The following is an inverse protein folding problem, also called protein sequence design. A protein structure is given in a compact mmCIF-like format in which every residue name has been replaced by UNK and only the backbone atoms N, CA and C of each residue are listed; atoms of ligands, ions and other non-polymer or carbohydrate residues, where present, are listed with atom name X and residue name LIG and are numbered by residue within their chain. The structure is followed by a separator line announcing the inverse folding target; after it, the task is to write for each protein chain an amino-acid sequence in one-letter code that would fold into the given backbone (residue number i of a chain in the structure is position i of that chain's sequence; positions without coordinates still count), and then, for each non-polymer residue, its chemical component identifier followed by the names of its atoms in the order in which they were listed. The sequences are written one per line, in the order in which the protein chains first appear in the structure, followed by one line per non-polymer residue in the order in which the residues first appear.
data_IF_548924303208
#
_entry.id   IF_548924303208
#
_cell.length_a   1.000
_cell.length_b   1.000
_cell.length_c   1.000
_cell.angle_alpha   90.00
_cell.angle_beta   90.00
_cell.angle_gamma   90.00
#
_symmetry.space_group_name_H-M   'P 1'
#
loop_
_entity.id
_entity.type
_entity.pdbx_description
1 polymer ?
#
# COMPACT_ATOMS: atom_id res chain seq x y z
N UNK A 1 -15.62 8.77 3.62
CA UNK A 1 -15.83 7.38 3.41
C UNK A 1 -16.68 7.08 2.53
N UNK A 2 -16.59 5.55 2.11
CA UNK A 2 -17.30 4.61 0.72
C UNK A 2 -18.15 3.96 0.74
N UNK A 3 -18.94 3.39 0.96
CA UNK A 3 -19.80 2.39 1.35
C UNK A 3 -20.50 1.36 -0.09
N UNK A 4 -20.45 0.15 -0.21
CA UNK A 4 -21.20 -0.26 -1.07
C UNK A 4 -21.42 -1.75 -0.90
N UNK A 5 -22.43 -2.19 -1.25
CA UNK A 5 -22.78 -3.15 -0.43
C UNK A 5 -23.96 -4.49 -1.42
N UNK A 6 -24.36 -5.13 -1.99
CA UNK A 6 -25.19 -6.05 -2.28
C UNK A 6 -25.65 -7.06 -1.48
N UNK A 7 -26.73 -6.87 -0.94
CA UNK A 7 -27.11 -8.30 0.00
C UNK A 7 -28.44 -8.60 -0.28
N UNK A 8 -29.00 -10.06 0.25
CA UNK A 8 -30.06 -10.44 0.10
C UNK A 8 -31.05 -10.14 1.14
N UNK A 9 -30.84 -9.01 1.81
CA UNK A 9 -31.73 -9.13 3.08
C UNK A 9 -32.66 -8.50 2.29
N UNK A 10 -34.19 -8.96 2.71
CA UNK A 10 -35.25 -8.46 1.72
C UNK A 10 -35.64 -6.63 2.24
N UNK A 11 -35.12 -6.39 3.53
CA UNK A 11 -35.20 -4.92 4.15
C UNK A 11 -34.42 -3.86 4.05
N UNK A 12 -34.44 -3.73 2.26
CA UNK A 12 -33.26 -2.94 1.99
C UNK A 12 -32.98 -1.28 2.74
N UNK A 13 -33.90 -0.79 3.45
CA UNK A 13 -34.23 0.41 4.04
C UNK A 13 -33.40 0.73 4.79
N UNK A 14 -33.11 -0.46 5.97
CA UNK A 14 -31.97 -0.32 7.18
C UNK A 14 -30.32 -0.52 6.38
N UNK A 15 -29.96 -0.51 5.41
CA UNK A 15 -28.99 -0.40 4.65
C UNK A 15 -28.89 1.23 4.19
N UNK A 16 -29.83 2.07 3.43
CA UNK A 16 -30.01 3.13 3.52
C UNK A 16 -29.70 4.37 4.35
N UNK A 17 -30.41 3.65 5.63
CA UNK A 17 -29.65 4.36 7.07
C UNK A 17 -28.71 4.27 7.31
N UNK A 18 -27.40 4.06 6.78
CA UNK A 18 -26.35 3.55 7.28
C UNK A 18 -26.07 3.34 8.91
N UNK A 19 -27.08 2.19 8.83
CA UNK A 19 -26.52 1.65 10.44
C UNK A 19 -25.52 0.61 9.91
N UNK A 20 -24.50 1.26 10.76
CA UNK A 20 -23.13 0.26 9.95
C UNK A 20 -22.97 -1.21 10.56
N UNK A 21 -23.94 -1.50 11.78
CA UNK A 21 -24.25 -2.87 12.32
C UNK A 21 -24.61 -3.74 11.36
N UNK A 22 -25.72 -3.61 9.74
CA UNK A 22 -25.99 -4.53 9.39
C UNK A 22 -25.05 -4.75 7.95
N UNK A 23 -24.15 -3.78 7.91
CA UNK A 23 -23.11 -3.66 6.84
C UNK A 23 -22.35 -5.12 7.26
N UNK A 24 -21.75 -5.48 6.07
CA UNK A 24 -20.84 -6.72 5.93
C UNK A 24 -21.55 -7.93 6.84
N UNK A 25 -22.48 -8.63 7.10
CA UNK A 25 -23.16 -9.66 7.53
C UNK A 25 -22.63 -10.91 7.06
N UNK A 26 -22.38 -11.95 7.81
CA UNK A 26 -21.91 -13.20 7.56
C UNK A 26 -23.06 -14.14 6.75
N UNK A 27 -24.27 -13.74 7.09
CA UNK A 27 -25.56 -14.32 6.48
C UNK A 27 -25.91 -13.55 5.30
N UNK A 28 -25.88 -12.52 4.95
CA UNK A 28 -26.82 -12.00 4.08
C UNK A 28 -26.15 -11.00 3.38
N UNK A 29 -24.76 -10.72 3.38
CA UNK A 29 -23.95 -10.20 2.07
C UNK A 29 -23.56 -10.65 0.91
N UNK A 30 -23.79 -10.73 -0.13
CA UNK A 30 -23.00 -11.42 -1.23
C UNK A 30 -21.69 -10.60 -1.59
N UNK A 31 -21.42 -9.32 -1.37
CA UNK A 31 -20.96 -8.42 -1.52
C UNK A 31 -21.10 -7.34 -0.95
N UNK A 32 -19.78 -6.80 0.15
CA UNK A 32 -19.91 -5.54 0.68
C UNK A 32 -18.62 -4.89 0.70
N UNK A 33 -18.17 -3.54 0.94
CA UNK A 33 -16.96 -3.01 0.25
C UNK A 33 -17.68 -1.76 1.52
N UNK A 34 -16.46 -1.27 2.48
CA UNK A 34 -16.28 -0.12 3.43
C UNK A 34 -15.17 0.29 3.48
N UNK A 35 -14.44 1.24 2.79
CA UNK A 35 -13.36 2.22 3.12
C UNK A 35 -13.09 3.66 3.81
N UNK A 36 -12.45 3.98 4.35
CA UNK A 36 -12.41 4.78 4.77
C UNK A 36 -10.96 5.37 4.69
N UNK A 37 -11.29 6.92 4.26
CA UNK A 37 -9.77 7.41 4.33
C UNK A 37 -9.55 9.15 4.64
N UNK A 38 -8.81 8.88 5.26
CA UNK A 38 -8.59 10.18 6.09
C UNK A 38 -7.13 11.29 6.17
N UNK A 39 -6.69 12.50 5.76
CA UNK A 39 -5.49 12.98 5.83
C UNK A 39 -5.58 14.23 6.87
N UNK A 40 -4.79 14.78 7.70
CA UNK A 40 -4.36 14.98 8.22
C UNK A 40 -3.09 15.95 7.91
N UNK A 41 -2.88 17.24 7.34
CA UNK A 41 -1.92 18.01 6.64
C UNK A 41 -1.64 19.12 8.29
N UNK A 42 -0.05 19.22 8.57
CA UNK A 42 0.29 20.42 9.21
C UNK A 42 1.13 20.91 7.93
N UNK A 43 1.12 22.39 8.35
CA UNK A 43 1.84 23.28 7.68
C UNK A 43 1.79 23.01 6.05
N UNK A 44 1.16 22.70 5.43
CA UNK A 44 0.04 22.66 4.19
C UNK A 44 0.75 24.25 3.10
N UNK A 45 0.72 25.06 4.06
CA UNK A 45 0.94 26.51 3.35
C UNK A 45 2.38 26.98 3.22
N UNK A 46 3.47 25.96 4.21
CA UNK A 46 4.39 26.70 4.01
C UNK A 46 5.72 25.71 3.03
N UNK A 47 6.28 26.41 2.68
CA UNK A 47 7.29 26.09 1.18
C UNK A 47 8.43 24.95 1.77
N UNK A 48 8.76 25.21 3.13
CA UNK A 48 9.68 24.63 3.40
C UNK A 48 9.54 23.50 4.49
N UNK A 49 8.47 23.18 4.78
CA UNK A 49 8.59 22.17 5.78
C UNK A 49 6.60 22.05 5.65
N UNK A 50 6.81 20.60 5.38
CA UNK A 50 5.24 20.26 5.17
C UNK A 50 5.09 18.37 5.74
N UNK A 51 4.15 18.08 6.93
CA UNK A 51 3.46 17.02 7.24
C UNK A 51 2.66 16.52 6.63
N UNK A 52 2.00 15.13 6.09
CA UNK A 52 1.12 14.53 5.82
C UNK A 52 1.12 13.59 6.44
N UNK A 53 -0.36 13.10 7.20
CA UNK A 53 -0.30 11.84 8.01
C UNK A 53 -1.55 11.44 6.40
N UNK A 54 -1.94 9.99 6.57
CA UNK A 54 -2.97 9.26 5.83
C UNK A 54 -3.21 7.97 6.81
N UNK A 55 -4.54 7.75 6.96
CA UNK A 55 -5.14 6.51 7.42
C UNK A 55 -5.74 6.07 6.22
N UNK A 56 -5.78 4.94 5.68
CA UNK A 56 -6.55 4.05 5.14
C UNK A 56 -7.49 2.58 5.68
N UNK A 57 -8.27 2.50 5.47
CA UNK A 57 -8.93 1.51 5.97
C UNK A 57 -10.23 0.79 5.15
N UNK A 58 -10.20 -0.43 4.86
CA UNK A 58 -10.79 -1.12 3.97
C UNK A 58 -11.22 -2.89 4.41
N UNK A 59 -12.43 -2.47 4.75
CA UNK A 59 -12.85 -4.12 4.84
C UNK A 59 -13.44 -4.75 3.79
N UNK A 60 -13.51 -5.80 3.11
CA UNK A 60 -14.22 -6.07 1.89
C UNK A 60 -14.93 -7.60 2.35
N UNK A 61 -16.27 -8.30 2.00
CA UNK A 61 -16.55 -9.27 2.15
C UNK A 61 -17.11 -9.33 0.28
N UNK A 62 -16.40 -10.75 0.40
CA UNK A 62 -17.65 -11.52 -1.11
C UNK A 62 -17.83 -12.83 -1.39
N UNK A 63 -19.11 -12.92 -1.11
CA UNK A 63 -19.29 -13.78 -1.07
C UNK A 63 -20.55 -14.77 -2.30
N UNK A 64 -19.70 -13.88 -3.49
CA UNK A 64 -20.06 -14.18 -5.25
C UNK A 64 -20.00 -15.16 -5.30
N UNK A 65 -19.26 -15.98 -5.06
CA UNK A 65 -18.36 -17.27 -5.46
C UNK A 65 -19.54 -18.48 -4.45
N UNK A 66 -19.67 -19.50 -5.50
CA UNK A 66 -21.08 -20.31 -4.70
C UNK A 66 -20.21 -21.84 -4.09
N UNK A 67 -18.84 -21.37 -4.05
CA UNK A 67 -17.95 -22.56 -2.54
C UNK A 67 -17.55 -21.49 -2.02
N UNK A 68 -17.24 -19.87 -1.77
CA UNK A 68 -16.53 -19.95 -1.27
C UNK A 68 -16.22 -17.98 -0.71
N UNK A 69 -16.28 -18.22 0.93
CA UNK A 69 -16.51 -16.61 0.63
C UNK A 69 -15.01 -15.98 1.20
N UNK A 70 -15.14 -15.10 1.05
CA UNK A 70 -13.76 -14.34 1.06
C UNK A 70 -13.65 -12.96 1.80
N UNK A 71 -13.13 -12.66 3.18
CA UNK A 71 -12.99 -11.33 3.95
C UNK A 71 -11.53 -10.97 3.78
N UNK A 72 -11.45 -9.36 3.60
CA UNK A 72 -10.47 -8.85 3.11
C UNK A 72 -10.84 -7.56 4.45
N UNK A 73 -9.52 -7.36 5.36
CA UNK A 73 -9.50 -6.06 6.10
C UNK A 73 -8.13 -5.37 6.03
N UNK A 74 -7.90 -4.65 5.52
CA UNK A 74 -6.95 -3.52 5.20
C UNK A 74 -6.96 -2.57 6.02
N UNK A 75 -5.68 -2.03 6.79
CA UNK A 75 -5.52 -0.92 7.61
C UNK A 75 -3.91 -0.32 7.24
N UNK A 76 -3.77 0.82 6.42
CA UNK A 76 -2.63 1.55 6.18
C UNK A 76 -2.39 2.88 6.59
N UNK A 77 -1.59 3.36 7.40
CA UNK A 77 -1.11 4.40 8.18
C UNK A 77 0.32 4.89 7.26
N UNK A 78 0.05 6.63 6.85
CA UNK A 78 1.12 6.89 5.64
C UNK A 78 1.68 7.95 6.60
N UNK A 79 2.72 8.25 6.69
CA UNK A 79 3.57 9.68 7.42
C UNK A 79 4.41 10.00 6.05
N UNK A 80 4.23 10.78 5.70
CA UNK A 80 5.06 11.82 4.98
C UNK A 80 6.13 12.92 5.45
N UNK A 81 6.75 13.43 5.37
CA UNK A 81 7.33 14.32 5.84
C UNK A 81 8.39 15.00 4.48
N UNK A 82 7.51 16.39 4.56
CA UNK A 82 8.64 17.07 3.16
C UNK A 82 9.49 18.42 4.24
N UNK A 83 10.68 18.62 3.53
CA UNK A 83 11.43 19.44 3.96
C UNK A 83 12.32 19.80 2.49
N UNK A 84 12.51 21.08 2.83
CA UNK A 84 12.93 21.56 1.79
C UNK A 84 14.27 22.62 2.29
N UNK A 85 15.19 21.69 2.10
CA UNK A 85 17.04 21.54 2.49
C UNK A 85 17.28 23.77 2.15
N UNK A 86 17.15 23.51 1.13
CA UNK A 86 17.20 24.92 -0.26
C UNK A 86 16.02 24.95 -1.26
N UNK A 87 16.06 26.19 -1.66
CA UNK A 87 15.32 26.61 -2.37
C UNK A 87 15.55 25.38 -3.77
N UNK A 88 16.64 24.79 -4.05
CA UNK A 88 16.93 23.67 -5.12
C UNK A 88 16.98 22.64 -4.82
N UNK A 89 16.49 22.31 -3.31
CA UNK A 89 17.07 20.46 -2.76
C UNK A 89 15.65 20.31 -1.50
N UNK A 90 15.16 19.20 -1.88
CA UNK A 90 14.07 18.96 -1.21
C UNK A 90 13.95 17.64 -0.92
N UNK A 91 14.15 17.04 -0.19
CA UNK A 91 13.83 15.69 1.06
C UNK A 91 12.37 15.36 1.27
N UNK A 92 11.73 14.27 1.18
CA UNK A 92 10.70 13.64 1.42
C UNK A 92 11.04 12.50 1.99
N UNK A 93 10.80 12.40 3.07
CA UNK A 93 10.77 10.80 3.61
C UNK A 93 9.39 10.57 4.12
N UNK A 94 9.21 9.20 3.59
CA UNK A 94 7.48 8.28 3.79
C UNK A 94 7.47 7.40 4.77
N UNK A 95 6.72 7.32 5.70
CA UNK A 95 6.64 6.04 6.38
C UNK A 95 5.54 5.67 6.05
N UNK A 96 5.71 3.84 5.90
CA UNK A 96 3.99 2.99 5.52
C UNK A 96 4.02 2.22 6.19
N UNK A 97 3.02 1.57 7.43
CA UNK A 97 2.78 0.71 8.11
C UNK A 97 1.37 0.34 7.42
N UNK A 98 1.37 -0.84 6.68
CA UNK A 98 0.22 -1.59 6.37
C UNK A 98 -0.07 -3.01 6.74
N UNK A 99 -1.68 -3.02 7.17
CA UNK A 99 -1.75 -4.41 8.04
C UNK A 99 -3.10 -5.48 7.16
N UNK A 100 -2.61 -6.25 6.48
CA UNK A 100 -3.44 -6.83 5.45
C UNK A 100 -4.05 -8.35 5.77
N UNK A 101 -5.20 -8.56 6.29
CA UNK A 101 -5.29 -9.92 6.95
C UNK A 101 -6.64 -10.15 5.58
N UNK A 102 -6.63 -11.25 4.94
CA UNK A 102 -7.60 -12.03 4.02
C UNK A 102 -7.47 -13.36 4.35
N UNK A 103 -8.73 -13.94 4.60
CA UNK A 103 -9.38 -14.95 5.23
C UNK A 103 -10.39 -15.48 4.27
N UNK A 104 -10.10 -16.60 3.81
CA UNK A 104 -11.44 -17.88 3.33
C UNK A 104 -11.99 -18.16 4.18
N UNK A 105 -13.35 -18.54 3.69
CA UNK A 105 -14.04 -19.93 4.18
C UNK A 105 -13.34 -21.28 3.43
N UNK A 106 -13.24 -21.48 3.33
CA UNK A 106 -12.85 -22.57 2.56
C UNK A 106 -11.23 -23.64 3.26
N UNK A 107 -11.10 -24.78 2.84
CA UNK A 107 -9.59 -25.76 4.16
C UNK A 107 -8.83 -25.65 3.14
N UNK A 108 -9.17 -25.10 1.57
CA UNK A 108 -8.32 -25.23 0.11
C UNK A 108 -7.64 -24.04 0.02
N UNK A 109 -7.59 -22.61 0.40
CA UNK A 109 -6.64 -21.60 0.25
C UNK A 109 -6.43 -21.29 1.52
N UNK A 110 -5.24 -20.44 1.22
CA UNK A 110 -4.23 -19.83 1.93
C UNK A 110 -4.67 -18.43 2.71
N UNK A 111 -5.24 -18.76 3.94
CA UNK A 111 -5.19 -17.53 4.64
C UNK A 111 -3.76 -16.70 5.03
N UNK A 112 -3.94 -15.63 4.89
CA UNK A 112 -2.92 -14.12 4.65
C UNK A 112 -3.39 -13.37 5.84
N UNK A 113 -1.76 -13.53 6.57
CA UNK A 113 -1.88 -12.37 8.20
C UNK A 113 -0.58 -11.43 7.77
N UNK A 114 -0.41 -10.33 6.61
CA UNK A 114 0.41 -10.17 5.94
C UNK A 114 0.67 -8.43 7.12
N UNK A 115 1.62 -8.14 7.34
CA UNK A 115 2.68 -7.32 7.68
C UNK A 115 3.67 -6.47 7.21
N UNK A 116 2.98 -5.54 6.99
CA UNK A 116 4.26 -4.89 5.84
C UNK A 116 4.57 -3.12 6.72
N UNK A 117 5.69 -3.13 6.56
CA UNK A 117 6.92 -1.77 7.15
C UNK A 117 7.78 -1.43 5.92
N UNK A 118 7.15 -0.52 5.39
CA UNK A 118 7.94 0.90 4.48
C UNK A 118 8.67 2.09 4.64
N UNK A 119 10.00 2.33 4.53
CA UNK A 119 10.12 3.58 5.21
C UNK A 119 11.00 3.91 3.37
N UNK A 120 11.15 5.20 2.77
CA UNK A 120 11.39 5.95 1.83
C UNK A 120 11.89 7.41 2.25
N UNK A 121 12.98 7.45 0.93
CA UNK A 121 13.57 8.56 1.27
C UNK A 121 13.95 9.31 -0.25
N UNK A 122 13.00 10.52 -0.45
CA UNK A 122 13.36 11.07 -1.83
C UNK A 122 14.47 12.28 -1.79
N UNK A 123 15.42 12.48 -2.07
CA UNK A 123 16.45 13.40 -2.45
C UNK A 123 15.74 14.22 -3.77
N UNK A 124 15.29 15.10 -3.79
CA UNK A 124 14.89 15.70 -5.50
C UNK A 124 15.93 17.16 -5.17
N UNK A 125 17.00 17.54 -5.95
CA UNK A 125 17.56 18.31 -6.69
C UNK A 125 17.10 19.34 -8.14
N UNK A 126 16.89 20.57 -7.90
CA UNK A 126 16.30 20.94 -9.06
C UNK A 126 17.73 22.82 -9.23
N UNK A 127 18.69 22.06 -9.74
CA UNK A 127 19.34 23.22 -10.54
C UNK A 127 18.76 24.14 -11.07
N UNK A 128 17.61 23.79 -12.09
CA UNK A 128 17.34 24.95 -12.69
C UNK A 128 15.68 24.74 -12.91
N UNK A 129 14.76 25.69 -12.66
CA UNK A 129 13.38 25.05 -13.16
C UNK A 129 13.01 24.25 -14.10
N UNK A 130 13.67 24.01 -15.48
CA UNK A 130 13.73 23.25 -16.10
C UNK A 130 14.46 21.80 -15.92
N UNK A 131 15.17 21.55 -15.11
CA UNK A 131 15.84 19.95 -14.89
C UNK A 131 15.75 19.73 -13.07
N UNK A 132 15.63 18.46 -12.94
CA UNK A 132 15.23 17.92 -11.81
C UNK A 132 16.33 16.51 -11.69
N UNK A 133 16.74 15.98 -10.79
CA UNK A 133 17.56 15.19 -10.29
C UNK A 133 16.75 14.75 -9.16
N UNK A 134 16.09 13.08 -9.18
CA UNK A 134 15.36 12.81 -8.00
C UNK A 134 16.11 11.36 -7.51
N UNK A 135 16.72 11.07 -6.61
CA UNK A 135 16.74 9.82 -6.19
C UNK A 135 15.58 9.53 -5.10
N UNK A 136 15.54 8.14 -5.06
CA UNK A 136 14.24 7.78 -4.39
C UNK A 136 15.18 6.43 -3.64
N UNK A 137 15.28 6.09 -2.46
CA UNK A 137 15.85 5.20 -1.52
C UNK A 137 14.87 4.55 -0.49
N UNK A 138 14.94 3.11 -0.07
CA UNK A 138 13.90 2.54 0.93
C UNK A 138 14.15 0.95 1.02
N UNK A 139 13.34 0.81 2.16
CA UNK A 139 13.47 -0.58 2.76
C UNK A 139 12.06 -0.63 2.83
N UNK A 140 11.62 -2.05 2.87
CA UNK A 140 10.63 -2.81 3.23
C UNK A 140 10.30 -4.02 3.46
N UNK A 141 9.69 -4.09 4.91
CA UNK A 141 9.76 -5.06 5.94
C UNK A 141 8.66 -6.23 5.80
N UNK A 142 8.34 -7.30 5.48
CA UNK A 142 7.44 -8.04 5.08
C UNK A 142 6.97 -9.27 5.71
N UNK A 143 6.21 -9.29 6.68
CA UNK A 143 5.97 -10.78 7.56
C UNK A 143 4.50 -10.99 7.40
N UNK A 144 4.22 -12.51 7.01
CA UNK A 144 3.33 -13.10 7.00
C UNK A 144 3.24 -13.98 8.47
N UNK A 145 2.00 -13.51 9.17
CA UNK A 145 1.90 -14.21 10.75
C UNK A 145 1.13 -15.65 10.32
N UNK A 146 0.59 -16.02 9.55
CA UNK A 146 -0.18 -17.20 9.38
C UNK A 146 0.56 -18.42 9.38
N UNK A 147 0.79 -18.68 10.81
CA UNK A 147 1.87 -20.09 10.66
C UNK A 147 1.14 -21.52 10.49
N UNK A 148 1.19 -22.52 10.48
CA UNK A 148 0.49 -23.55 10.71
C UNK A 148 1.52 -24.94 10.59
N UNK A 149 1.49 -25.79 10.88
CA UNK A 149 2.22 -26.80 11.18
C UNK A 149 2.98 -27.30 10.04
N UNK A 150 2.46 -26.95 8.81
CA UNK A 150 3.07 -27.31 7.27
C UNK A 150 3.62 -26.23 6.77
N UNK A 151 3.49 -24.82 7.19
CA UNK A 151 3.85 -23.88 6.82
C UNK A 151 4.44 -22.90 7.64
N UNK A 152 5.94 -22.49 8.20
CA UNK A 152 6.62 -21.03 8.52
C UNK A 152 6.40 -20.22 8.24
N UNK A 153 6.18 -19.20 9.05
CA UNK A 153 5.76 -17.48 8.52
C UNK A 153 7.40 -16.92 7.76
N UNK A 154 6.99 -16.85 6.75
CA UNK A 154 7.42 -15.72 5.44
C UNK A 154 7.80 -14.75 5.83
N UNK A 155 8.80 -14.34 5.53
CA UNK A 155 9.50 -13.17 5.88
C UNK A 155 10.35 -12.93 4.72
N UNK A 156 9.98 -11.54 4.15
CA UNK A 156 10.39 -10.68 3.12
C UNK A 156 11.39 -9.13 3.20
N UNK A 157 12.44 -8.29 2.74
CA UNK A 157 12.87 -7.67 3.25
C UNK A 157 13.08 -7.45 1.63
N UNK A 158 13.14 -6.40 1.05
CA UNK A 158 13.51 -5.49 -0.07
C UNK A 158 14.03 -3.88 0.33
N UNK A 159 15.17 -4.01 -0.69
CA UNK A 159 15.82 -2.53 -0.90
C UNK A 159 15.49 -2.36 -2.13
N UNK A 160 14.94 -0.81 -2.08
CA UNK A 160 14.80 0.10 -3.44
C UNK A 160 15.72 1.04 -3.30
N UNK A 161 16.20 1.28 -4.70
CA UNK A 161 17.05 2.49 -5.42
C UNK A 161 16.00 2.71 -6.42
N UNK A 162 15.72 4.21 -6.60
CA UNK A 162 15.25 4.58 -8.04
C UNK A 162 15.46 6.39 -8.37
N UNK A 163 16.98 6.16 -9.20
CA UNK A 163 17.38 7.17 -9.80
C UNK A 163 16.09 8.11 -10.58
N UNK A 164 15.65 9.02 -10.87
CA UNK A 164 14.84 9.69 -11.69
C UNK A 164 15.84 10.78 -12.67
N UNK A 165 15.56 11.32 -13.08
CA UNK A 165 15.81 12.36 -14.42
C UNK A 165 14.93 12.50 -15.09
N UNK A 166 14.16 14.14 -14.74
CA UNK A 166 13.32 14.69 -15.61
C UNK A 166 13.75 16.26 -16.16
N UNK A 167 13.05 16.60 -17.02
CA UNK A 167 13.28 17.69 -18.09
C UNK A 167 12.38 18.21 -18.72
N UNK A 168 11.91 19.72 -17.92
CA UNK A 168 10.84 20.18 -18.16
C UNK A 168 10.97 21.16 -20.21
N UNK A 169 10.11 20.36 -21.11
CA UNK A 169 10.20 21.59 -22.09
C UNK A 169 8.91 22.58 -21.63
N UNK A 170 9.93 23.97 -22.12
CA UNK A 170 8.57 24.91 -21.93
C UNK A 170 7.46 24.96 -22.53
N UNK A 171 6.43 24.70 -22.45
CA UNK A 171 5.44 24.79 -22.86
C UNK A 171 4.77 23.73 -23.85
N UNK A 172 5.44 22.35 -23.90
CA UNK A 172 5.60 21.59 -24.48
C UNK A 172 5.54 19.85 -24.26
N UNK A 173 5.84 19.61 -22.83
CA UNK A 173 6.48 18.65 -22.00
C UNK A 173 7.01 18.45 -20.94
N UNK A 174 7.64 17.13 -20.68
CA UNK A 174 8.24 16.65 -19.90
C UNK A 174 8.83 15.48 -19.88
N UNK A 175 10.14 15.60 -20.06
CA UNK A 175 10.84 14.11 -20.44
C UNK A 175 11.65 13.57 -19.29
N UNK A 176 11.21 12.18 -19.02
CA UNK A 176 11.27 11.54 -17.64
C UNK A 176 12.33 10.21 -18.13
N UNK A 177 13.25 10.09 -17.33
CA UNK A 177 13.56 9.06 -17.27
C UNK A 177 14.30 8.30 -16.14
N UNK A 178 13.68 6.85 -15.40
CA UNK A 178 13.71 6.20 -14.43
C UNK A 178 14.15 4.97 -14.24
N UNK A 179 14.85 4.60 -13.51
CA UNK A 179 15.61 3.49 -13.48
C UNK A 179 15.52 2.56 -12.37
N UNK A 180 14.39 1.66 -12.12
CA UNK A 180 14.10 0.71 -10.29
C UNK A 180 15.17 -0.11 -10.37
N UNK A 181 16.22 -0.04 -9.10
CA UNK A 181 16.96 -1.72 -8.89
C UNK A 181 16.11 -1.91 -7.44
N UNK A 182 16.00 -2.78 -7.23
CA UNK A 182 15.36 -3.59 -5.91
C UNK A 182 16.05 -4.97 -5.78
N UNK A 183 16.22 -5.48 -4.43
CA UNK A 183 16.72 -6.56 -4.02
C UNK A 183 15.55 -7.13 -3.04
N UNK A 184 15.32 -8.30 -3.13
CA UNK A 184 14.59 -8.91 -2.52
C UNK A 184 15.28 -10.34 -1.68
N UNK A 185 15.26 -10.68 -0.62
CA UNK A 185 15.58 -11.13 0.21
C UNK A 185 14.50 -12.17 0.98
N UNK A 186 14.06 -13.64 0.84
CA UNK A 186 13.47 -14.35 1.76
C UNK A 186 13.62 -15.26 2.61
N UNK A 187 13.01 -15.34 3.68
CA UNK A 187 13.17 -16.32 4.88
C UNK A 187 12.11 -16.85 5.22
N UNK A 188 12.13 -18.30 4.98
CA UNK A 188 12.94 -19.20 4.64
C UNK A 188 13.10 -19.14 3.44
N UNK A 189 14.66 -19.14 2.95
CA UNK A 189 15.17 -18.77 1.82
C UNK A 189 14.93 -19.84 0.28
N UNK A 190 14.32 -19.54 -0.78
CA UNK A 190 13.75 -20.52 -1.97
C UNK A 190 12.46 -20.64 -2.07
N UNK A 191 12.06 -20.17 -0.70
CA UNK A 191 10.49 -20.15 -0.88
C UNK A 191 9.32 -18.87 -1.77
N UNK A 192 8.44 -19.57 -2.55
CA UNK A 192 7.95 -18.85 -3.17
C UNK A 192 7.18 -17.97 -2.98
N UNK A 193 7.74 -16.23 -3.15
CA UNK A 193 6.90 -15.44 -2.50
C UNK A 193 5.64 -15.19 -2.93
N UNK A 194 4.46 -15.21 -2.34
CA UNK A 194 3.11 -14.47 -2.46
C UNK A 194 3.76 -12.66 -2.78
N UNK A 195 2.79 -12.73 -4.10
CA UNK A 195 2.38 -10.82 -4.27
C UNK A 195 2.19 -9.73 -3.31
N UNK A 196 1.25 -10.20 -2.21
CA UNK A 196 1.44 -9.35 -1.21
C UNK A 196 2.79 -9.56 -0.17
N UNK A 197 3.68 -10.06 -0.39
CA UNK A 197 4.87 -10.13 -0.11
C UNK A 197 5.84 -9.70 -0.71
N UNK A 198 6.49 -8.71 -0.42
CA UNK A 198 7.48 -8.12 -1.88
C UNK A 198 7.11 -7.55 -2.53
N UNK A 199 5.70 -7.14 -2.78
CA UNK A 199 4.64 -6.12 -3.98
C UNK A 199 5.14 -7.07 -4.93
N UNK A 200 4.94 -8.67 -4.93
CA UNK A 200 5.44 -8.92 -6.32
C UNK A 200 6.60 -9.45 -6.88
N UNK A 201 7.83 -8.35 -5.92
CA UNK A 201 9.33 -8.85 -6.66
C UNK A 201 9.51 -10.36 -6.06
N UNK A 202 9.86 -10.49 -6.54
CA UNK A 202 10.76 -11.86 -6.62
C UNK A 202 12.09 -11.80 -5.75
N UNK A 203 12.12 -12.81 -5.38
CA UNK A 203 13.55 -12.80 -4.10
C UNK A 203 14.34 -13.02 -5.36
N UNK A 204 16.21 -12.56 -4.54
CA UNK A 204 16.75 -11.88 -5.49
C UNK A 204 17.25 -10.37 -6.19
N UNK A 205 17.89 -9.78 -7.29
CA UNK A 205 17.67 -8.67 -7.71
C UNK A 205 16.80 -8.78 -9.26
N UNK A 206 16.36 -7.48 -9.02
CA UNK A 206 15.45 -6.94 -10.26
C UNK A 206 16.05 -5.78 -10.87
N UNK A 207 16.26 -5.67 -11.90
CA UNK A 207 15.93 -3.94 -12.39
C UNK A 207 15.19 -4.26 -13.43
N UNK A 208 14.77 -2.40 -13.75
CA UNK A 208 13.61 -2.07 -14.43
C UNK A 208 13.90 -0.69 -14.54
N UNK A 209 13.55 -0.26 -16.20
CA UNK A 209 13.52 0.62 -16.50
C UNK A 209 12.46 1.80 -17.96
#
# INVERSE_FOLDING_TARGET
MRLEEKTKYPEVWEIYRLNLSHFLDDSLTIFGTQSLQQEIYLWENRREQSVRYRLTALRERNNQFLDEGLRRTQMQHELRLTWALSPKVTSQTELKLNREDRIFDSAGRNDRLVRSRQAEVELSYRPRPALEVANRLGAAFDRDLHETFDRPSLRAQALFLRPRVAYALRGRGRLQGEIEWVSVSAEPAGQVLPYELAKGNREGTTWRW
#
